data_IF_355308119562
#
_entry.id   IF_355308119562
#
_cell.length_a   1.000
_cell.length_b   1.000
_cell.length_c   1.000
_cell.angle_alpha   90.00
_cell.angle_beta   90.00
_cell.angle_gamma   90.00
#
_symmetry.space_group_name_H-M   'P 1'
#
loop_
_entity.id
_entity.type
_entity.pdbx_description
1 polymer ?
#
# COMPACT_ATOMS: atom_id res chain seq x y z
N UNK A 1 -0.10 11.13 14.14
CA UNK A 1 -0.10 10.22 13.14
C UNK A 1 1.61 10.27 12.44
N UNK A 2 2.24 9.39 12.78
CA UNK A 2 3.36 9.27 12.34
C UNK A 2 4.12 10.41 11.50
N UNK A 3 3.42 9.74 10.08
CA UNK A 3 3.39 10.81 8.69
C UNK A 3 3.64 12.21 8.74
N UNK A 4 2.33 12.60 9.28
CA UNK A 4 1.87 14.05 9.61
C UNK A 4 2.95 14.65 10.45
N UNK A 5 4.01 14.15 11.27
CA UNK A 5 5.11 14.57 12.05
C UNK A 5 6.30 14.41 11.31
N UNK A 6 6.79 13.53 10.90
CA UNK A 6 7.69 13.76 9.28
C UNK A 6 7.45 14.65 8.13
N UNK A 7 6.31 14.84 8.32
CA UNK A 7 6.02 15.88 7.01
C UNK A 7 5.93 17.42 7.40
N UNK A 8 5.93 17.87 9.17
CA UNK A 8 6.34 18.88 9.55
C UNK A 8 8.10 18.71 10.41
N UNK A 9 8.50 17.75 10.27
CA UNK A 9 9.80 17.79 10.13
C UNK A 9 10.87 18.38 8.80
N UNK A 10 11.18 19.57 9.20
CA UNK A 10 12.41 20.67 7.85
C UNK A 10 13.26 19.40 7.58
N UNK A 11 13.84 18.42 8.30
CA UNK A 11 15.25 17.97 7.22
C UNK A 11 14.71 16.59 6.39
N UNK A 12 13.38 16.28 6.19
CA UNK A 12 12.62 15.31 5.93
C UNK A 12 11.01 15.80 5.35
N UNK A 13 10.98 16.94 5.24
CA UNK A 13 9.06 17.44 4.75
C UNK A 13 8.77 16.83 3.55
N UNK A 14 9.57 17.29 2.07
CA UNK A 14 9.62 17.45 1.14
C UNK A 14 9.22 15.87 0.68
N UNK A 15 10.02 14.97 1.54
CA UNK A 15 9.89 13.51 1.03
C UNK A 15 8.49 13.33 1.73
N UNK A 16 7.78 13.46 2.75
CA UNK A 16 7.19 13.09 3.36
C UNK A 16 5.82 13.97 3.27
N UNK A 17 6.06 14.90 2.75
CA UNK A 17 4.30 15.85 2.63
C UNK A 17 3.68 14.98 1.67
N UNK A 18 4.32 14.79 0.62
CA UNK A 18 3.08 13.94 -0.72
C UNK A 18 2.92 12.73 -0.28
N UNK A 19 3.72 11.71 0.84
CA UNK A 19 2.87 10.84 1.25
C UNK A 19 1.46 11.36 2.89
N UNK A 20 1.69 12.55 3.27
CA UNK A 20 0.77 13.03 4.15
C UNK A 20 -0.32 13.36 3.17
N UNK A 21 -0.62 13.74 1.72
CA UNK A 21 -2.02 14.06 1.02
C UNK A 21 -2.31 12.44 0.42
N UNK A 22 -0.91 11.61 0.05
CA UNK A 22 -1.34 10.46 -0.22
C UNK A 22 -2.41 9.30 1.08
N UNK A 23 -1.95 9.69 2.26
CA UNK A 23 -2.86 9.45 3.43
C UNK A 23 -4.53 9.66 3.70
N UNK A 24 -4.41 11.27 3.03
CA UNK A 24 -5.64 11.69 3.36
C UNK A 24 -6.36 11.58 1.81
N UNK A 25 -5.81 11.26 0.39
CA UNK A 25 -6.52 10.75 -0.36
C UNK A 25 -6.96 9.30 0.15
N UNK A 26 -5.99 8.18 0.45
CA UNK A 26 -6.48 6.95 0.97
C UNK A 26 -7.81 6.82 1.86
N UNK A 27 -8.11 7.40 2.66
CA UNK A 27 -9.29 8.20 3.90
C UNK A 27 -10.38 8.37 3.03
N UNK A 28 -9.94 8.97 1.74
CA UNK A 28 -11.27 9.32 1.10
C UNK A 28 -11.34 8.27 0.50
N UNK A 29 -10.61 7.64 0.19
CA UNK A 29 -10.96 6.45 -0.70
C UNK A 29 -11.69 4.99 0.07
N UNK A 30 -11.98 5.12 1.28
CA UNK A 30 -12.04 4.40 2.31
C UNK A 30 -11.10 3.16 2.45
N UNK A 31 -9.35 3.36 1.67
CA UNK A 31 -8.36 2.46 2.02
C UNK A 31 -7.90 1.97 3.57
N UNK A 32 -7.90 3.30 3.90
CA UNK A 32 -7.33 3.38 5.65
C UNK A 32 -8.36 4.46 6.21
N UNK A 33 -8.49 4.28 7.45
CA UNK A 33 -9.52 4.90 8.30
C UNK A 33 -8.35 6.55 9.03
N UNK A 34 -8.80 7.36 9.50
CA UNK A 34 -8.02 8.34 10.32
C UNK A 34 -7.63 7.50 11.65
N UNK A 35 -7.56 6.08 12.16
CA UNK A 35 -7.75 5.53 13.17
C UNK A 35 -6.65 4.35 13.08
N UNK A 36 -6.33 4.04 11.64
CA UNK A 36 -5.58 3.07 10.88
C UNK A 36 -4.15 3.41 11.47
N UNK A 37 -3.86 2.13 11.85
CA UNK A 37 -2.46 2.61 12.59
C UNK A 37 -0.81 1.85 11.72
N UNK A 38 -0.27 2.58 11.07
CA UNK A 38 0.97 2.08 10.25
C UNK A 38 2.35 1.79 10.90
N UNK A 39 3.13 1.43 10.64
CA UNK A 39 4.61 1.48 11.08
C UNK A 39 5.13 2.56 11.76
N UNK A 40 6.13 2.76 11.97
CA UNK A 40 7.00 3.99 13.06
C UNK A 40 6.69 4.66 12.03
N UNK A 41 7.20 5.24 10.35
CA UNK A 41 6.83 6.04 9.18
C UNK A 41 5.46 6.28 8.56
N UNK A 42 4.30 5.61 9.03
CA UNK A 42 3.45 5.19 8.70
C UNK A 42 3.15 4.43 7.60
N UNK A 43 3.93 3.47 7.12
CA UNK A 43 4.01 2.27 6.26
C UNK A 43 2.20 1.41 6.40
N UNK A 44 2.16 0.97 5.67
CA UNK A 44 0.77 0.33 5.39
C UNK A 44 1.18 -1.18 5.62
N UNK A 45 0.37 -1.87 6.55
CA UNK A 45 0.32 -3.76 5.88
C UNK A 45 1.42 -3.92 6.10
N UNK A 46 1.59 -5.27 5.19
CA UNK A 46 2.63 -6.07 5.36
C UNK A 46 3.68 -6.04 4.10
N UNK A 47 3.05 -4.82 3.00
CA UNK A 47 4.16 -4.25 1.94
C UNK A 47 5.15 -3.39 2.88
N UNK A 48 4.36 -2.97 3.87
CA UNK A 48 5.18 -1.53 4.54
C UNK A 48 5.45 -0.39 3.16
N UNK A 49 4.22 -0.59 2.81
CA UNK A 49 4.18 0.93 1.78
C UNK A 49 4.08 1.87 3.00
N UNK A 50 4.42 3.22 2.48
CA UNK A 50 4.01 4.33 2.44
C UNK A 50 3.35 4.95 1.55
N UNK A 51 2.06 5.60 1.89
CA UNK A 51 0.78 5.99 1.48
C UNK A 51 1.08 5.96 -0.63
N UNK A 52 1.55 7.12 -0.45
CA UNK A 52 2.15 7.30 -1.83
C UNK A 52 2.48 5.93 -2.51
N UNK A 53 3.19 5.32 -2.38
CA UNK A 53 3.03 3.54 -3.15
C UNK A 53 1.74 2.65 -3.06
N UNK A 54 1.10 3.07 -1.81
CA UNK A 54 -0.21 2.62 -1.92
C UNK A 54 -1.14 2.91 -3.04
N UNK A 55 -1.08 4.46 -3.48
CA UNK A 55 -1.94 4.82 -4.72
C UNK A 55 -1.00 4.58 -6.04
N UNK A 56 0.03 4.46 -5.88
CA UNK A 56 0.88 4.18 -7.09
C UNK A 56 0.83 2.47 -7.89
N UNK A 57 0.94 1.71 -6.47
CA UNK A 57 0.86 0.54 -6.71
C UNK A 57 0.72 -0.68 -6.17
N UNK A 58 -0.73 0.21 -5.14
CA UNK A 58 -1.68 -0.98 -4.67
C UNK A 58 -2.62 -1.54 -5.77
N UNK A 59 -2.89 -3.16 -5.92
CA UNK A 59 -3.65 -3.80 -6.39
C UNK A 59 -4.51 -4.43 -5.68
N UNK A 60 -6.24 -4.76 -5.83
CA UNK A 60 -6.91 -5.71 -5.39
C UNK A 60 -6.68 -7.17 -5.85
N UNK A 61 -5.95 -7.65 -4.97
CA UNK A 61 -5.46 -9.19 -5.58
C UNK A 61 -6.50 -10.29 -5.34
N UNK A 62 -7.47 -10.20 -4.49
CA UNK A 62 -8.30 -11.44 -4.34
C UNK A 62 -10.08 -10.50 -5.17
N UNK A 63 -10.01 -9.77 -5.98
CA UNK A 63 -11.42 -9.11 -6.84
C UNK A 63 -12.21 -8.49 -6.10
N UNK A 64 -12.69 -8.37 -4.57
CA UNK A 64 -13.40 -7.67 -3.54
C UNK A 64 -13.56 -6.17 -3.87
N UNK A 65 -13.35 -5.62 -4.70
CA UNK A 65 -12.57 -4.16 -5.19
C UNK A 65 -12.68 -3.27 -4.07
N UNK A 66 -11.84 -3.61 -3.09
CA UNK A 66 -10.88 -3.12 -1.98
C UNK A 66 -9.59 -3.40 -2.37
N UNK A 67 -8.87 -2.12 -1.92
CA UNK A 67 -7.11 -2.73 -1.47
C UNK A 67 -6.53 -2.12 -0.12
N UNK A 68 -6.75 -3.81 0.20
CA UNK A 68 -6.13 -4.18 1.81
C UNK A 68 -5.13 -4.51 1.98
N UNK A 69 -3.81 -4.09 2.00
CA UNK A 69 -2.50 -4.72 2.09
C UNK A 69 -2.41 -5.10 3.65
N UNK A 70 -3.46 -5.23 4.81
CA UNK A 70 -3.60 -6.42 5.58
C UNK A 70 -3.94 -7.50 5.36
N UNK A 71 -4.13 -7.99 3.76
CA UNK A 71 -4.93 -9.23 3.00
C UNK A 71 -3.56 -9.43 2.27
N UNK A 72 -3.31 -11.04 2.34
CA UNK A 72 -2.06 -11.12 1.62
C UNK A 72 -2.32 -11.04 0.23
N UNK A 73 -3.17 -11.65 -0.23
CA UNK A 73 -3.69 -11.43 -1.78
C UNK A 73 -3.05 -10.25 -2.01
N UNK A 74 -3.95 -9.06 -1.70
CA UNK A 74 -3.55 -7.59 -1.95
C UNK A 74 -2.22 -7.18 -1.95
N UNK A 75 -1.36 -7.55 -0.65
CA UNK A 75 -0.30 -7.46 -0.59
C UNK A 75 0.72 -8.01 -1.44
N UNK A 76 0.70 -9.13 -1.54
CA UNK A 76 1.23 -9.81 -2.42
C UNK A 76 1.36 -9.41 -3.62
N UNK A 77 0.06 -9.05 -4.42
CA UNK A 77 0.02 -8.66 -5.47
C UNK A 77 0.18 -6.88 -5.79
N UNK A 78 0.13 -6.02 -4.91
CA UNK A 78 0.88 -4.62 -4.74
C UNK A 78 2.08 -4.59 -5.00
N UNK A 79 3.02 -5.77 -4.06
CA UNK A 79 4.49 -6.32 -4.08
C UNK A 79 4.98 -6.70 -5.26
N UNK A 80 4.31 -7.50 -6.47
CA UNK A 80 4.51 -7.60 -7.13
C UNK A 80 4.30 -6.49 -8.45
N UNK A 81 3.37 -5.61 -7.96
CA UNK A 81 3.23 -4.47 -8.97
C UNK A 81 4.30 -3.55 -8.50
N UNK A 82 4.64 -3.57 -7.31
CA UNK A 82 5.90 -2.59 -7.42
C UNK A 82 7.63 -3.34 -7.83
N UNK A 83 7.42 -4.13 -7.99
CA UNK A 83 8.63 -4.64 -8.50
C UNK A 83 9.17 -4.63 -10.13
N UNK A 84 10.08 -3.92 -10.75
CA UNK A 84 11.08 -4.17 -11.95
C UNK A 84 10.91 -5.30 -12.60
N UNK A 85 9.86 -5.72 -13.74
CA UNK A 85 10.16 -6.52 -14.63
C UNK A 85 9.92 -7.88 -14.24
N UNK A 86 8.69 -7.80 -13.03
CA UNK A 86 7.70 -9.01 -13.00
C UNK A 86 6.18 -8.75 -13.29
N UNK A 87 5.68 -7.55 -13.25
CA UNK A 87 4.30 -7.34 -12.95
C UNK A 87 3.70 -7.56 -14.22
N UNK A 88 4.16 -8.32 -15.33
CA UNK A 88 3.19 -8.15 -16.41
C UNK A 88 2.63 -9.63 -16.31
N UNK A 89 2.56 -10.63 -15.88
CA UNK A 89 1.73 -11.89 -15.95
C UNK A 89 0.70 -11.25 -14.60
N UNK A 90 -0.42 -11.76 -14.91
CA UNK A 90 -1.65 -12.02 -13.89
C UNK A 90 -1.30 -12.97 -13.29
N UNK A 91 -0.99 -13.34 -11.75
CA UNK A 91 -1.06 -14.52 -10.98
C UNK A 91 -1.79 -15.39 -11.48
N UNK A 92 -1.20 -16.06 -12.64
CA UNK A 92 -2.05 -17.66 -13.19
C UNK A 92 -2.29 -18.70 -11.84
N UNK A 93 -3.71 -18.70 -11.75
CA UNK A 93 -4.27 -19.44 -11.10
C UNK A 93 -3.33 -20.79 -10.88
N UNK A 94 -2.61 -21.01 -9.88
CA UNK A 94 -2.00 -22.25 -9.29
C UNK A 94 -3.13 -23.20 -10.06
N UNK A 95 -3.09 -24.10 -10.74
CA UNK A 95 -3.99 -25.40 -11.26
C UNK A 95 -3.43 -26.15 -9.76
N UNK A 96 -4.90 -26.77 -9.56
CA UNK A 96 -4.19 -27.70 -8.42
C UNK A 96 -3.21 -28.90 -8.68
N UNK A 97 -2.45 -28.96 -7.66
CA UNK A 97 -1.85 -30.33 -7.52
C UNK A 97 -2.48 -31.70 -7.70
N UNK A 98 -2.28 -32.27 -8.94
CA UNK A 98 -2.65 -33.43 -9.00
C UNK A 98 -2.04 -34.55 -8.05
N UNK A 99 -1.87 -35.35 -7.57
CA UNK A 99 -1.84 -36.18 -6.15
C UNK A 99 -0.60 -36.92 -6.52
#
# INVERSE_FOLDING_TARGET
SAIATLAYDCRRSDYFTPHLIAALELVDRGIITPRSVGAKHGEIGHTQFLPGNVLRYGVDGDGDGQINLMKQADALASTANFLPGKAGAPARATEPGEP
#
